data_IF_421095169187
#
_entry.id   IF_421095169187
#
_cell.length_a   1.000
_cell.length_b   1.000
_cell.length_c   1.000
_cell.angle_alpha   90.00
_cell.angle_beta   90.00
_cell.angle_gamma   90.00
#
_symmetry.space_group_name_H-M   'P 1'
#
loop_
_entity.id
_entity.type
_entity.pdbx_description
1 polymer ?
#
# COMPACT_ATOMS: atom_id res chain seq x y z
N UNK A 1 -20.86 -5.52 -16.67
CA UNK A 1 -19.55 -4.92 -16.14
C UNK A 1 -19.93 -4.20 -14.73
N UNK A 2 -19.35 -4.28 -13.87
CA UNK A 2 -19.70 -3.90 -12.82
C UNK A 2 -19.01 -2.99 -12.27
N UNK A 3 -19.20 -1.43 -11.56
CA UNK A 3 -19.15 -0.17 -11.26
C UNK A 3 -17.90 0.36 -11.09
N UNK A 4 -17.31 1.15 -11.16
CA UNK A 4 -15.54 1.65 -11.52
C UNK A 4 -15.85 1.97 -9.92
N UNK A 5 -14.41 1.30 -9.10
CA UNK A 5 -14.21 1.21 -7.42
C UNK A 5 -13.46 2.67 -7.32
N UNK A 6 -14.22 3.28 -6.49
CA UNK A 6 -13.72 4.68 -5.78
C UNK A 6 -13.59 4.44 -4.23
N UNK A 7 -12.64 5.48 -4.22
CA UNK A 7 -12.22 5.94 -2.74
C UNK A 7 -13.55 6.90 -1.90
N UNK A 8 -13.92 6.45 -1.09
CA UNK A 8 -15.22 6.86 -0.37
C UNK A 8 -15.48 7.33 0.88
N UNK A 9 -14.26 7.83 1.09
CA UNK A 9 -13.76 8.43 2.58
C UNK A 9 -13.08 8.05 3.22
N UNK A 10 -12.80 8.61 4.27
CA UNK A 10 -11.74 8.06 5.46
C UNK A 10 -11.74 6.24 5.97
N UNK A 11 -11.13 5.63 6.38
CA UNK A 11 -11.31 4.69 7.01
C UNK A 11 -11.86 3.99 8.47
N UNK A 12 -12.44 3.52 8.94
CA UNK A 12 -13.26 3.50 10.43
C UNK A 12 -12.02 3.10 11.16
N UNK A 13 -11.96 3.37 12.40
CA UNK A 13 -11.28 3.00 13.80
C UNK A 13 -11.28 1.16 13.79
N UNK A 14 -12.37 0.36 13.22
CA UNK A 14 -12.28 -0.84 13.70
C UNK A 14 -11.12 -1.39 12.20
N UNK A 15 -11.49 -0.99 11.25
CA UNK A 15 -10.57 -1.27 10.48
C UNK A 15 -9.00 -1.18 10.64
N UNK A 16 -8.85 0.18 11.36
CA UNK A 16 -7.79 0.47 11.86
C UNK A 16 -6.98 -0.26 12.97
N UNK A 17 -8.01 -0.56 13.77
CA UNK A 17 -7.83 -1.81 14.69
C UNK A 17 -7.55 -2.86 14.90
N UNK A 18 -8.24 -3.78 13.62
CA UNK A 18 -8.01 -5.24 12.72
C UNK A 18 -6.52 -4.80 11.87
N UNK A 19 -6.27 -3.83 11.61
CA UNK A 19 -4.68 -3.61 10.53
C UNK A 19 -3.64 -3.80 11.60
N UNK A 20 -3.96 -3.33 12.81
CA UNK A 20 -2.59 -2.82 13.81
C UNK A 20 -2.94 -4.42 14.23
N UNK A 21 -4.01 -5.32 14.38
CA UNK A 21 -3.73 -6.95 14.99
C UNK A 21 -2.85 -7.55 14.03
N UNK A 22 -3.44 -7.24 13.06
CA UNK A 22 -2.91 -8.17 11.90
C UNK A 22 -1.20 -8.11 11.61
N UNK A 23 -0.59 -6.67 11.75
CA UNK A 23 0.60 -6.11 11.76
C UNK A 23 1.31 -7.26 13.04
N UNK A 24 0.48 -6.72 13.88
CA UNK A 24 1.63 -7.17 15.37
C UNK A 24 1.22 -8.95 15.04
N UNK A 25 0.09 -9.58 14.73
CA UNK A 25 0.37 -11.04 14.31
C UNK A 25 1.81 -11.12 13.77
N UNK A 26 1.80 -10.54 12.33
CA UNK A 26 2.74 -10.81 11.39
C UNK A 26 4.52 -10.55 12.10
N UNK A 27 4.27 -9.67 13.73
CA UNK A 27 5.58 -9.57 14.05
C UNK A 27 6.04 -8.28 14.08
N UNK A 28 5.29 -7.15 13.29
CA UNK A 28 5.63 -6.04 12.73
C UNK A 28 5.65 -5.00 14.56
N UNK A 29 6.48 -4.39 15.05
CA UNK A 29 6.62 -3.18 15.99
C UNK A 29 6.29 -1.95 15.51
N UNK A 30 6.29 -1.01 16.11
CA UNK A 30 6.17 0.29 16.00
C UNK A 30 4.91 0.70 15.16
N UNK A 31 3.94 0.37 14.89
CA UNK A 31 3.21 0.37 13.85
C UNK A 31 1.94 1.38 13.65
N UNK A 32 2.20 2.02 12.75
CA UNK A 32 1.19 3.31 12.60
C UNK A 32 0.69 3.55 11.47
N UNK A 33 -0.54 3.48 11.05
CA UNK A 33 -1.51 3.54 10.31
C UNK A 33 -1.49 4.84 10.16
N UNK A 34 -1.26 5.66 8.79
CA UNK A 34 -1.52 6.98 8.08
C UNK A 34 -2.90 7.05 7.75
N UNK A 35 -3.52 7.58 8.57
CA UNK A 35 -5.35 7.99 8.24
C UNK A 35 -5.61 8.64 7.20
N UNK A 36 -4.85 9.74 6.59
CA UNK A 36 -4.25 10.72 5.71
C UNK A 36 -4.27 10.06 4.30
N UNK A 37 -4.01 8.78 4.44
CA UNK A 37 -3.55 8.18 3.05
C UNK A 37 -4.71 6.26 3.31
N UNK A 38 -5.68 6.60 4.57
CA UNK A 38 -6.21 5.42 4.47
C UNK A 38 -7.77 5.26 4.30
N UNK A 39 -8.16 4.70 3.29
CA UNK A 39 -9.92 4.82 2.82
C UNK A 39 -10.75 4.03 2.48
N UNK A 40 -11.64 4.16 3.33
CA UNK A 40 -12.96 2.86 2.66
C UNK A 40 -12.96 3.15 0.65
N UNK A 41 -13.52 1.85 0.14
CA UNK A 41 -13.89 2.05 -1.16
C UNK A 41 -14.94 1.62 -1.65
N UNK A 42 -15.88 2.16 -2.40
CA UNK A 42 -16.95 1.88 -2.80
C UNK A 42 -17.76 1.01 -2.78
N UNK A 43 -17.17 -0.54 -2.50
CA UNK A 43 -17.46 -1.65 -2.49
C UNK A 43 -18.20 -2.09 -1.06
N UNK A 44 -17.68 -1.54 0.04
CA UNK A 44 -17.30 -1.48 1.44
C UNK A 44 -16.23 -1.49 1.98
N UNK A 45 -14.99 -2.09 1.52
CA UNK A 45 -13.70 -2.75 1.60
C UNK A 45 -13.08 -1.62 2.19
N UNK A 46 -11.61 -1.78 2.84
CA UNK A 46 -10.92 -0.54 3.30
C UNK A 46 -9.74 -0.52 2.72
N UNK A 47 -9.05 0.26 2.46
CA UNK A 47 -7.19 0.18 1.82
C UNK A 47 -6.80 1.27 3.25
N UNK A 48 -5.81 0.48 3.62
CA UNK A 48 -5.42 0.98 4.84
C UNK A 48 -3.68 1.15 4.45
N UNK A 49 -2.41 2.31 4.83
CA UNK A 49 -1.04 2.81 4.77
C UNK A 49 -0.59 2.67 5.41
N UNK A 50 0.78 2.40 5.91
CA UNK A 50 1.27 3.00 7.06
C UNK A 50 2.45 2.67 7.50
N UNK A 51 3.37 3.03 8.06
CA UNK A 51 4.88 2.60 8.61
C UNK A 51 5.02 1.55 9.67
N UNK A 52 5.77 0.65 10.01
CA UNK A 52 6.31 0.25 10.76
C UNK A 52 7.70 -0.58 11.02
N UNK A 53 7.97 -0.97 12.10
CA UNK A 53 9.28 -1.96 11.70
C UNK A 53 8.88 -3.71 11.62
N UNK A 54 9.22 -4.09 10.13
CA UNK A 54 9.16 -5.67 9.86
C UNK A 54 9.96 -6.75 11.03
N UNK A 55 9.25 -7.72 10.87
CA UNK A 55 10.21 -8.56 11.23
C UNK A 55 11.43 -8.43 10.54
N UNK A 56 12.51 -8.66 11.35
CA UNK A 56 13.71 -9.02 10.73
C UNK A 56 14.77 -8.02 10.14
N UNK A 57 13.48 -6.68 9.73
CA UNK A 57 14.14 -5.51 9.23
C UNK A 57 15.14 -4.68 9.97
N UNK A 58 16.26 -3.90 9.56
CA UNK A 58 17.20 -3.11 10.41
C UNK A 58 16.37 -1.45 10.10
N UNK A 59 15.79 -1.60 9.57
CA UNK A 59 14.70 -0.21 9.21
C UNK A 59 13.54 -0.08 9.18
N UNK A 60 12.45 0.99 8.99
CA UNK A 60 11.47 0.98 9.47
C UNK A 60 10.96 0.68 7.96
N UNK A 61 9.75 0.33 7.63
CA UNK A 61 9.43 -0.08 6.55
C UNK A 61 7.72 0.57 6.49
N UNK A 62 7.18 0.00 5.06
CA UNK A 62 5.65 0.36 5.03
C UNK A 62 4.74 -0.93 4.41
N UNK A 63 3.74 -0.65 4.60
CA UNK A 63 2.95 -1.12 4.32
C UNK A 63 1.58 -0.81 3.46
N UNK A 64 1.07 -1.88 3.05
CA UNK A 64 -0.79 -1.39 2.84
C UNK A 64 -1.19 -2.90 3.16
N UNK A 65 -2.53 -2.36 3.49
CA UNK A 65 -3.60 -3.66 4.04
C UNK A 65 -5.22 -3.63 3.21
N UNK A 66 -5.53 -4.34 3.17
CA UNK A 66 -7.10 -4.55 2.35
C UNK A 66 -7.55 -5.19 3.48
N UNK A 67 -8.74 -4.25 3.83
CA UNK A 67 -9.68 -5.59 4.69
C UNK A 67 -11.18 -5.31 3.95
N UNK A 68 -11.46 -7.24 4.19
CA UNK A 68 -12.48 -6.98 3.45
C UNK A 68 -13.42 -8.51 4.19
N UNK A 69 -15.20 -8.06 4.47
CA UNK A 69 -15.70 -8.93 5.17
C UNK A 69 -15.02 -9.74 6.29
N UNK A 70 -14.47 -8.97 6.88
CA UNK A 70 -13.42 -9.35 8.18
C UNK A 70 -12.37 -9.64 8.18
N UNK A 71 -12.28 -10.14 6.70
CA UNK A 71 -10.52 -10.17 6.58
C UNK A 71 -9.68 -9.30 6.31
N UNK A 72 -8.63 -8.84 6.91
CA UNK A 72 -7.44 -8.23 6.73
C UNK A 72 -5.94 -8.60 6.13
N UNK A 73 -5.81 -8.51 4.86
CA UNK A 73 -4.54 -8.70 4.34
C UNK A 73 -3.62 -7.49 4.14
N UNK A 74 -2.33 -7.85 4.64
CA UNK A 74 -1.39 -7.01 4.98
C UNK A 74 -0.67 -7.26 4.38
N UNK A 75 0.48 -6.59 3.05
CA UNK A 75 1.70 -7.12 2.69
C UNK A 75 2.81 -5.29 3.01
N UNK A 76 3.98 -6.62 3.48
CA UNK A 76 5.52 -5.00 3.76
C UNK A 76 5.19 -4.48 2.12
N UNK A 77 5.96 -3.37 2.03
CA UNK A 77 6.49 -3.02 0.77
C UNK A 77 8.13 -2.16 1.33
N UNK A 78 8.29 -0.54 1.40
CA UNK A 78 9.44 0.01 1.75
C UNK A 78 9.86 -0.75 2.68
N UNK A 79 11.01 -0.92 2.73
CA UNK A 79 11.99 -1.94 3.44
C UNK A 79 11.47 -2.99 4.58
N UNK A 80 11.50 -3.84 3.11
CA UNK A 80 11.59 -5.24 3.37
C UNK A 80 11.62 -6.22 2.47
N UNK A 81 12.12 -6.95 1.89
CA UNK A 81 12.70 -7.95 0.53
C UNK A 81 13.29 -6.54 -0.39
N UNK A 82 13.15 -6.87 -1.67
CA UNK A 82 13.31 -6.09 -2.78
C UNK A 82 14.03 -4.55 -2.44
N UNK A 83 12.78 -4.54 -1.55
CA UNK A 83 12.73 -2.66 -1.29
C UNK A 83 13.61 -2.55 0.06
N UNK A 84 14.27 -3.96 0.63
CA UNK A 84 14.87 -3.72 2.37
C UNK A 84 16.03 -2.66 2.38
N UNK A 85 16.45 -2.03 1.15
CA UNK A 85 17.66 -0.99 1.11
C UNK A 85 17.17 0.47 1.58
N UNK A 86 15.98 0.83 1.23
CA UNK A 86 15.16 1.95 1.54
C UNK A 86 14.35 2.10 2.94
N UNK A 87 14.33 2.81 4.09
CA UNK A 87 14.33 2.85 5.13
C UNK A 87 12.71 3.78 4.35
N UNK A 88 11.43 3.06 4.95
CA UNK A 88 10.10 4.31 4.66
C UNK A 88 10.01 5.44 5.83
N UNK A 89 9.66 6.85 5.09
CA UNK A 89 9.28 7.88 5.86
C UNK A 89 7.90 7.97 5.74
N UNK A 90 7.26 6.92 5.05
CA UNK A 90 6.00 6.63 5.01
C UNK A 90 4.83 7.25 4.25
N UNK A 91 3.72 7.00 3.63
CA UNK A 91 2.74 6.75 2.67
C UNK A 91 2.53 8.65 2.31
N UNK A 92 2.51 8.55 1.31
CA UNK A 92 2.49 10.42 0.86
C UNK A 92 0.89 10.00 -0.52
N UNK A 93 0.77 9.04 -0.99
CA UNK A 93 -0.65 8.92 -1.69
C UNK A 93 -0.79 7.64 -2.06
N UNK A 94 -2.16 7.55 -1.94
CA UNK A 94 -2.73 6.08 -2.38
C UNK A 94 -4.24 6.49 -3.87
N UNK A 95 -4.08 5.62 -4.33
CA UNK A 95 -5.61 5.77 -5.31
C UNK A 95 -5.43 4.54 -6.37
N UNK A 96 -7.06 4.06 -6.34
CA UNK A 96 -7.21 2.80 -7.23
C UNK A 96 -6.69 3.42 -8.68
N UNK A 97 -5.95 3.09 -9.81
CA UNK A 97 -5.48 2.73 -11.02
C UNK A 97 -6.58 2.31 -11.20
N UNK A 98 -6.72 1.52 -11.43
CA UNK A 98 -7.94 0.10 -12.13
C UNK A 98 -8.84 -0.15 -11.40
N UNK A 99 -10.12 -0.50 -11.58
CA UNK A 99 -10.56 -1.39 -10.78
C UNK A 99 -11.27 -2.79 -11.79
N UNK A 100 -10.11 -3.32 -12.75
CA UNK A 100 -10.18 -4.65 -13.18
C UNK A 100 -10.23 -5.77 -11.86
N UNK A 101 -9.66 -6.92 -12.90
CA UNK A 101 -9.74 -7.84 -11.83
C UNK A 101 -8.53 -8.31 -12.44
N UNK A 102 -7.15 -8.07 -11.42
CA UNK A 102 -7.65 -7.55 -10.24
C UNK A 102 -7.24 -6.50 -10.24
N UNK A 103 -7.79 -5.45 -9.15
CA UNK A 103 -7.69 -3.88 -8.66
C UNK A 103 -6.16 -3.60 -9.06
N UNK A 104 -5.86 -2.82 -9.28
CA UNK A 104 -4.40 -1.90 -9.40
C UNK A 104 -4.79 -0.66 -8.29
N UNK A 105 -3.95 -0.63 -7.42
CA UNK A 105 -3.71 0.42 -6.61
C UNK A 105 -2.04 0.65 -6.87
N UNK A 106 -2.18 2.04 -6.64
CA UNK A 106 -1.29 2.67 -6.81
C UNK A 106 -0.73 3.30 -5.14
N UNK A 107 0.57 3.78 -5.04
CA UNK A 107 1.11 3.97 -3.44
C UNK A 107 1.59 5.16 -3.84
N UNK A 108 2.33 5.77 -3.48
CA UNK A 108 3.42 6.46 -3.00
C UNK A 108 4.30 6.28 -1.79
N UNK A 109 5.30 6.29 -1.63
CA UNK A 109 5.67 6.36 -0.48
C UNK A 109 7.10 7.49 -0.32
N UNK A 110 7.81 8.12 0.77
CA UNK A 110 8.67 8.75 1.19
C UNK A 110 9.46 7.61 1.38
N UNK A 111 10.48 7.14 0.38
CA UNK A 111 11.90 6.61 0.53
C UNK A 111 13.20 7.35 1.14
N UNK A 112 13.95 6.92 1.92
CA UNK A 112 15.52 7.12 2.34
C UNK A 112 16.14 6.30 1.98
N UNK A 113 17.32 6.54 1.82
CA UNK A 113 18.74 5.67 1.51
C UNK A 113 20.03 6.75 2.26
N UNK A 114 20.90 6.04 2.68
CA UNK A 114 21.96 6.75 3.03
C UNK A 114 22.77 7.68 1.87
N UNK A 115 22.23 7.60 0.93
CA UNK A 115 22.39 9.01 -0.51
C UNK A 115 21.48 9.98 -0.70
N UNK A 116 20.23 9.17 -0.87
CA UNK A 116 19.16 10.44 -1.46
C UNK A 116 17.89 9.70 -0.26
N UNK A 117 16.91 10.85 -0.61
CA UNK A 117 15.47 11.09 -0.11
C UNK A 117 14.93 11.18 -1.79
N UNK A 118 13.70 10.29 -1.33
CA UNK A 118 12.46 10.57 -2.65
C UNK A 118 11.38 9.98 -2.36
N UNK A 119 10.73 9.88 -3.32
CA UNK A 119 9.34 9.34 -3.62
C UNK A 119 9.39 7.88 -4.22
N UNK A 120 8.75 6.49 -3.74
CA UNK A 120 8.80 5.64 -4.16
C UNK A 120 7.26 5.11 -4.79
N UNK A 121 7.68 5.18 -6.11
CA UNK A 121 6.13 5.04 -6.59
C UNK A 121 6.24 3.01 -6.25
N UNK A 122 4.84 2.43 -6.24
CA UNK A 122 4.63 1.36 -5.82
C UNK A 122 3.42 1.05 -6.76
N UNK A 123 2.33 -0.54 -7.12
CA UNK A 123 1.42 -1.04 -7.90
C UNK A 123 1.26 -1.75 -7.29
N UNK A 124 0.35 -2.13 -6.23
CA UNK A 124 -0.09 -3.11 -5.71
C UNK A 124 -1.71 -3.77 -6.55
N UNK A 125 -1.66 -4.95 -6.74
CA UNK A 125 -2.47 -6.07 -7.10
C UNK A 125 -3.14 -6.24 -5.96
N UNK A 126 -4.97 -6.45 -5.72
CA UNK A 126 -5.81 -6.73 -5.12
C UNK A 126 -6.95 -7.31 -5.58
N UNK A 127 -6.84 -8.59 -5.88
CA UNK A 127 -7.67 -9.48 -5.63
C UNK A 127 -8.92 -9.72 -5.07
N UNK A 128 -9.95 -9.12 -5.39
CA UNK A 128 -11.49 -9.06 -4.57
C UNK A 128 -12.32 -10.40 -4.33
N UNK A 129 -11.97 -11.31 -5.26
CA UNK A 129 -12.55 -12.75 -4.74
C UNK A 129 -11.94 -13.50 -3.28
N UNK A 130 -10.49 -13.40 -3.29
CA UNK A 130 -9.87 -13.69 -2.32
C UNK A 130 -9.23 -12.68 -0.91
N UNK A 131 -9.33 -11.66 -1.39
CA UNK A 131 -8.68 -10.15 -0.47
C UNK A 131 -7.16 -10.43 -0.62
N UNK A 132 -6.37 -11.02 -1.72
CA UNK A 132 -5.21 -11.44 -1.85
C UNK A 132 -4.35 -10.07 -2.03
N UNK A 133 -3.24 -9.36 -1.49
CA UNK A 133 -2.69 -8.56 -2.30
C UNK A 133 -1.23 -9.19 -2.82
N UNK A 134 -1.01 -8.56 -3.92
CA UNK A 134 0.27 -8.35 -4.65
C UNK A 134 0.73 -7.07 -4.98
N UNK A 135 2.72 -7.30 -4.67
CA UNK A 135 3.48 -6.52 -5.45
C UNK A 135 3.26 -6.32 -7.17
N UNK A 136 2.73 -5.25 -7.88
CA UNK A 136 3.19 -5.73 -9.20
C UNK A 136 4.51 -5.31 -9.25
N UNK A 137 5.27 -6.28 -9.68
CA UNK A 137 6.84 -5.76 -9.52
C UNK A 137 7.46 -5.36 -10.43
N UNK A 138 6.64 -5.59 -11.96
CA UNK A 138 6.63 -5.03 -13.12
C UNK A 138 6.59 -3.52 -12.99
N UNK A 139 5.40 -3.10 -12.79
CA UNK A 139 4.90 -1.76 -12.97
C UNK A 139 5.66 -0.72 -12.07
N UNK A 140 5.65 -1.72 -10.76
CA UNK A 140 6.54 -0.40 -9.55
C UNK A 140 7.93 -0.35 -10.16
N UNK A 141 8.52 -1.05 -10.43
CA UNK A 141 10.18 -0.92 -10.90
C UNK A 141 9.95 -0.30 -12.55
N UNK A 142 8.82 -0.43 -13.65
CA UNK A 142 8.89 0.39 -14.68
C UNK A 142 8.59 1.73 -14.43
N UNK A 143 7.61 2.13 -13.46
CA UNK A 143 7.40 3.60 -12.44
C UNK A 143 8.49 4.00 -12.05
N UNK A 144 9.28 3.77 -11.10
CA UNK A 144 10.22 4.13 -10.33
C UNK A 144 11.11 4.14 -11.42
N UNK A 145 11.89 3.41 -12.85
CA UNK A 145 12.83 3.44 -13.38
C UNK A 145 12.36 4.83 -14.70
N UNK A 146 11.09 4.88 -14.30
CA UNK A 146 10.87 6.45 -15.88
C UNK A 146 11.01 7.49 -14.39
N UNK A 147 11.29 7.95 -13.23
CA UNK A 147 11.30 8.85 -12.30
C UNK A 147 9.82 9.00 -11.63
N UNK A 148 8.78 8.44 -12.18
CA UNK A 148 7.25 8.76 -11.48
C UNK A 148 7.44 8.56 -10.03
N UNK A 149 6.73 10.11 -9.74
CA UNK A 149 6.74 10.55 -8.13
C UNK A 149 5.17 10.65 -7.74
N UNK A 150 4.28 10.33 -8.62
CA UNK A 150 2.93 10.80 -8.23
C UNK A 150 2.09 9.97 -8.92
N UNK A 151 0.71 9.64 -8.01
CA UNK A 151 0.00 9.02 -8.59
C UNK A 151 -0.81 9.25 -10.25
N UNK A 152 -0.66 10.87 -10.15
CA UNK A 152 -0.82 11.01 -12.11
C UNK A 152 -0.19 10.52 -12.98
N UNK A 153 0.95 10.51 -12.55
CA UNK A 153 2.05 9.45 -13.21
C UNK A 153 2.33 8.21 -13.23
N UNK A 154 1.71 7.84 -12.30
CA UNK A 154 1.39 6.13 -12.39
C UNK A 154 0.00 5.39 -12.94
N UNK A 155 -1.05 6.49 -13.18
CA UNK A 155 -1.99 6.23 -14.08
C UNK A 155 -2.10 5.59 -15.18
N UNK A 156 -0.93 6.33 -16.44
CA UNK A 156 -0.95 5.86 -17.52
C UNK A 156 -0.61 4.20 -18.08
N UNK A 157 0.27 3.54 -16.96
CA UNK A 157 1.31 2.35 -16.55
C UNK A 157 0.17 1.28 -16.44
N UNK A 158 -0.95 1.57 -16.23
CA UNK A 158 -1.73 0.58 -15.82
C UNK A 158 -3.20 0.65 -17.00
N UNK A 159 -3.09 1.11 -18.17
CA UNK A 159 -4.18 1.13 -19.09
C UNK A 159 -3.86 0.12 -19.74
#
# INVERSE_FOLDING_TARGET
MGAALKLAGAADPAAVAATLAEARRQGMTDVEVTQAQSFRVSNGAVLLTGKGTMPDATVAGCFIAARQNDETMLIPTVGYGEYEAQSCGGPTAIAILSSGSPVRIGVTFRGSSPNATGIVPMVIEWDRSDNTLLIDQALSSKAQDSGVTTIAGLRPLVR
#
